data_IF_232915086718
#
_entry.id   IF_232915086718
#
_cell.length_a   1.000
_cell.length_b   1.000
_cell.length_c   1.000
_cell.angle_alpha   90.00
_cell.angle_beta   90.00
_cell.angle_gamma   90.00
#
_symmetry.space_group_name_H-M   'P 1'
#
loop_
_entity.id
_entity.type
_entity.pdbx_description
1 polymer ?
#
# COMPACT_ATOMS: atom_id res chain seq x y z
N UNK A 1 -45.22 -22.35 39.86
CA UNK A 1 -44.87 -21.61 38.50
C UNK A 1 -43.53 -21.81 37.70
N UNK A 2 -43.40 -22.94 37.62
CA UNK A 2 -41.87 -23.57 36.68
C UNK A 2 -41.04 -22.09 36.00
N UNK A 3 -40.18 -22.08 35.84
CA UNK A 3 -39.05 -21.22 35.21
C UNK A 3 -38.29 -22.36 34.30
N UNK A 4 -38.94 -22.70 33.14
CA UNK A 4 -37.70 -23.23 32.37
C UNK A 4 -36.77 -22.68 31.41
N UNK A 5 -35.67 -23.09 32.03
CA UNK A 5 -34.48 -22.16 31.13
C UNK A 5 -34.24 -22.95 29.78
N UNK A 6 -34.62 -22.63 28.63
CA UNK A 6 -34.02 -23.13 27.23
C UNK A 6 -32.88 -22.42 27.08
N UNK A 7 -31.78 -23.71 26.75
CA UNK A 7 -30.34 -23.48 26.09
C UNK A 7 -30.78 -22.66 25.40
N UNK A 8 -30.20 -21.60 24.64
CA UNK A 8 -29.76 -21.12 23.49
C UNK A 8 -28.10 -21.30 23.11
N UNK A 9 -28.04 -22.20 21.84
CA UNK A 9 -27.42 -22.14 21.07
C UNK A 9 -26.97 -21.48 20.87
N UNK A 10 -24.95 -20.98 21.17
CA UNK A 10 -24.12 -20.05 20.91
C UNK A 10 -23.93 -20.29 19.81
N UNK A 11 -24.33 -19.90 18.58
CA UNK A 11 -23.84 -19.64 17.00
C UNK A 11 -22.56 -18.99 17.15
N UNK A 12 -21.71 -19.85 17.09
CA UNK A 12 -20.11 -19.20 17.07
C UNK A 12 -19.91 -18.63 15.22
N UNK A 13 -19.80 -17.45 15.33
CA UNK A 13 -19.58 -17.01 14.44
C UNK A 13 -18.55 -17.15 13.82
N UNK A 14 -17.83 -17.97 12.79
CA UNK A 14 -16.73 -17.92 12.04
C UNK A 14 -16.65 -16.76 11.64
N UNK A 15 -15.81 -15.81 11.86
CA UNK A 15 -15.62 -14.56 11.38
C UNK A 15 -14.38 -15.12 10.12
N UNK A 16 -15.18 -14.90 8.92
CA UNK A 16 -14.31 -15.37 8.02
C UNK A 16 -12.85 -14.67 7.79
N UNK A 17 -11.99 -15.12 7.48
CA UNK A 17 -10.57 -13.65 6.76
C UNK A 17 -11.31 -12.80 5.94
N UNK A 18 -10.86 -11.56 5.92
CA UNK A 18 -11.73 -10.83 4.96
C UNK A 18 -10.45 -10.97 3.69
N UNK A 19 -10.63 -11.80 2.60
CA UNK A 19 -10.10 -12.36 1.72
C UNK A 19 -9.95 -10.64 1.20
N UNK A 20 -9.16 -10.23 0.92
CA UNK A 20 -8.81 -9.13 0.30
C UNK A 20 -8.66 -9.43 -1.46
N UNK A 21 -10.21 -9.63 -2.57
CA UNK A 21 -9.86 -10.02 -3.29
C UNK A 21 -9.47 -8.63 -4.37
N UNK A 22 -9.12 -9.09 -5.11
CA UNK A 22 -8.08 -8.35 -6.12
C UNK A 22 -9.29 -7.90 -7.44
N UNK A 23 -9.87 -6.86 -7.69
CA UNK A 23 -10.57 -6.57 -9.28
C UNK A 23 -10.11 -5.69 -9.91
N UNK A 24 -9.89 -6.13 -11.24
CA UNK A 24 -8.92 -5.95 -12.06
C UNK A 24 -9.94 -5.96 -12.99
N UNK A 25 -10.18 -4.50 -13.91
CA UNK A 25 -11.13 -4.13 -15.18
C UNK A 25 -10.18 -4.14 -16.50
N UNK A 26 -11.12 -4.83 -17.33
CA UNK A 26 -9.80 -5.29 -18.60
C UNK A 26 -9.96 -4.47 -19.81
N UNK A 27 -10.84 -2.79 -19.30
CA UNK A 27 -10.51 -2.07 -20.19
C UNK A 27 -9.60 -0.80 -20.46
N UNK A 28 -8.30 -0.96 -20.01
CA UNK A 28 -7.14 0.14 -19.92
C UNK A 28 -5.87 -0.09 -20.86
N UNK A 29 -5.62 -1.29 -21.33
CA UNK A 29 -4.48 -1.39 -22.14
C UNK A 29 -4.76 -1.86 -23.72
N UNK A 30 -4.35 -0.61 -24.24
CA UNK A 30 -4.42 -0.81 -26.17
C UNK A 30 -2.73 -0.65 -25.65
N UNK A 31 -2.07 -1.88 -26.90
CA UNK A 31 -0.67 -1.92 -27.12
C UNK A 31 0.29 -1.95 -26.40
N UNK A 32 -0.16 -2.49 -24.53
CA UNK A 32 0.59 -2.78 -23.47
C UNK A 32 0.68 -4.79 -23.70
N UNK A 33 1.84 -5.50 -23.68
CA UNK A 33 1.35 -6.91 -23.40
C UNK A 33 2.66 -7.28 -22.16
N UNK A 34 2.43 -8.55 -21.43
CA UNK A 34 3.57 -8.90 -20.72
C UNK A 34 4.81 -8.83 -21.03
N UNK A 35 4.90 -9.09 -22.40
CA UNK A 35 6.47 -9.38 -23.13
C UNK A 35 7.12 -7.44 -23.25
N UNK A 36 6.05 -7.16 -23.34
CA UNK A 36 6.49 -5.46 -23.55
C UNK A 36 5.79 -4.05 -22.67
N UNK A 37 5.99 -4.42 -21.36
CA UNK A 37 4.96 -3.50 -20.61
C UNK A 37 5.07 -2.23 -20.42
N UNK A 38 5.80 -1.63 -21.12
CA UNK A 38 6.36 -0.26 -20.94
C UNK A 38 6.77 0.21 -19.63
N UNK A 39 6.29 1.19 -19.00
CA UNK A 39 6.20 1.71 -17.47
C UNK A 39 5.04 0.40 -16.53
N UNK A 40 4.54 0.16 -16.83
CA UNK A 40 3.79 -1.02 -16.21
C UNK A 40 5.01 -1.90 -15.72
N UNK A 41 4.13 -2.54 -14.61
CA UNK A 41 4.14 -3.87 -14.43
C UNK A 41 3.94 -5.05 -14.75
N UNK A 42 4.76 -5.85 -15.27
CA UNK A 42 4.38 -6.91 -15.74
C UNK A 42 3.55 -7.98 -15.37
N UNK A 43 3.15 -8.51 -13.99
CA UNK A 43 2.26 -9.24 -13.26
C UNK A 43 1.13 -8.13 -13.00
N UNK A 44 0.96 -7.15 -13.21
CA UNK A 44 -0.48 -6.37 -13.36
C UNK A 44 -0.97 -6.87 -15.01
N UNK A 45 -0.08 -6.62 -15.82
CA UNK A 45 -0.42 -6.63 -16.96
C UNK A 45 -1.05 -7.85 -17.10
N UNK A 46 -0.09 -9.31 -16.81
CA UNK A 46 -0.91 -10.02 -16.84
C UNK A 46 -1.91 -10.33 -15.90
N UNK A 47 -2.58 -10.07 -15.09
CA UNK A 47 -3.56 -9.92 -14.52
C UNK A 47 -4.93 -9.80 -15.18
N UNK A 48 -4.33 -8.71 -15.38
CA UNK A 48 -5.36 -7.73 -16.84
C UNK A 48 -5.92 -8.34 -17.84
N UNK A 49 -4.73 -9.24 -18.05
CA UNK A 49 -5.22 -9.61 -19.73
C UNK A 49 -5.17 -11.63 -19.93
N UNK A 50 -4.79 -11.69 -18.70
CA UNK A 50 -5.09 -13.43 -18.64
C UNK A 50 -6.11 -14.17 -18.71
N UNK A 51 -6.88 -15.28 -18.67
CA UNK A 51 -7.83 -15.93 -18.11
C UNK A 51 -7.69 -16.75 -17.17
N UNK A 52 -6.35 -16.60 -16.64
CA UNK A 52 -6.39 -17.78 -15.61
C UNK A 52 -6.30 -17.62 -14.13
N UNK A 53 -6.27 -17.77 -13.43
CA UNK A 53 -6.52 -17.38 -11.30
C UNK A 53 -5.86 -16.37 -11.42
N UNK A 54 -5.64 -15.36 -10.42
CA UNK A 54 -5.17 -14.34 -10.09
C UNK A 54 -4.30 -14.80 -9.17
N UNK A 55 -4.39 -15.72 -8.51
CA UNK A 55 -3.28 -16.30 -7.29
C UNK A 55 -2.36 -16.93 -8.19
N UNK A 56 -2.24 -17.73 -9.03
CA UNK A 56 -1.50 -18.38 -10.08
C UNK A 56 -0.41 -17.12 -10.07
N UNK A 57 -1.13 -16.49 -11.21
CA UNK A 57 -0.64 -15.28 -11.71
C UNK A 57 0.69 -14.35 -10.71
N UNK A 58 -0.11 -13.91 -9.80
CA UNK A 58 0.63 -13.04 -8.27
C UNK A 58 1.49 -14.12 -7.92
N UNK A 59 1.58 -15.49 -7.69
CA UNK A 59 2.70 -16.46 -7.20
C UNK A 59 3.98 -16.41 -8.43
N UNK A 60 3.98 -16.47 -9.37
CA UNK A 60 4.47 -16.38 -10.25
C UNK A 60 5.48 -15.40 -10.30
N UNK A 61 4.78 -14.24 -10.77
CA UNK A 61 4.90 -12.27 -10.55
C UNK A 61 5.96 -12.03 -9.33
N UNK A 62 5.90 -13.08 -7.83
CA UNK A 62 6.07 -12.89 -6.39
C UNK A 62 7.00 -14.06 -6.16
N UNK A 63 7.55 -14.70 -6.95
CA UNK A 63 8.58 -15.54 -6.91
C UNK A 63 8.19 -16.72 -6.01
N UNK A 64 6.99 -16.53 -5.40
CA UNK A 64 6.77 -17.90 -4.65
C UNK A 64 6.38 -18.80 -4.31
N UNK A 65 7.16 -19.72 -3.99
CA UNK A 65 7.29 -21.32 -4.27
C UNK A 65 6.25 -21.93 -4.02
N UNK A 66 5.21 -21.51 -3.33
CA UNK A 66 4.17 -22.37 -2.86
C UNK A 66 3.54 -22.59 -3.71
N UNK A 67 3.28 -24.17 -3.17
CA UNK A 67 2.84 -25.51 -4.14
C UNK A 67 1.32 -24.95 -4.11
N UNK A 68 0.78 -24.35 -4.98
CA UNK A 68 -1.09 -24.09 -5.51
C UNK A 68 -1.39 -25.23 -5.88
N UNK A 69 -1.04 -26.44 -5.36
CA UNK A 69 -2.17 -28.06 -5.18
C UNK A 69 -2.90 -27.88 -4.16
N UNK A 70 -3.78 -26.63 -3.58
CA UNK A 70 -4.69 -26.17 -3.11
C UNK A 70 -5.79 -27.11 -4.37
N UNK A 71 -6.08 -28.01 -4.14
CA UNK A 71 -7.13 -29.12 -4.87
C UNK A 71 -8.50 -28.39 -3.89
N UNK A 72 -8.80 -27.28 -3.40
CA UNK A 72 -9.91 -26.84 -2.85
C UNK A 72 -10.68 -26.02 -3.87
N UNK A 73 -11.86 -26.74 -3.55
CA UNK A 73 -13.07 -26.26 -3.59
C UNK A 73 -13.58 -24.79 -3.44
N UNK A 74 -12.63 -23.93 -3.30
CA UNK A 74 -12.90 -22.33 -2.67
C UNK A 74 -12.22 -21.47 -3.60
N UNK A 75 -13.52 -20.79 -4.61
CA UNK A 75 -13.20 -19.77 -5.15
C UNK A 75 -12.33 -18.51 -4.45
N UNK A 76 -11.05 -18.30 -5.37
CA UNK A 76 -10.21 -17.31 -4.31
C UNK A 76 -10.36 -15.56 -5.79
N UNK A 77 -10.58 -15.95 -6.33
CA UNK A 77 -11.09 -14.33 -7.23
C UNK A 77 -12.34 -14.38 -8.31
N UNK A 78 -12.44 -13.21 -9.13
CA UNK A 78 -13.80 -13.44 -9.90
C UNK A 78 -13.53 -14.06 -11.27
N UNK A 79 -12.05 -14.85 -11.29
CA UNK A 79 -12.02 -16.00 -12.82
C UNK A 79 -12.22 -17.57 -12.14
N UNK A 80 -12.54 -17.48 -10.83
CA UNK A 80 -12.53 -18.69 -10.08
C UNK A 80 -13.82 -18.63 -10.11
N UNK A 81 -14.20 -18.21 -9.61
CA UNK A 81 -15.96 -17.59 -9.38
C UNK A 81 -16.62 -16.53 -9.49
N UNK A 82 -17.12 -16.60 -11.32
CA UNK A 82 -18.40 -15.15 -11.45
C UNK A 82 -18.89 -14.55 -10.20
N UNK A 83 -19.53 -15.13 -9.34
CA UNK A 83 -20.40 -14.28 -8.21
C UNK A 83 -19.77 -13.79 -7.62
N UNK A 84 -18.19 -13.67 -7.62
CA UNK A 84 -17.27 -12.11 -7.09
C UNK A 84 -17.45 -11.01 -7.60
N UNK A 85 -18.01 -11.11 -9.27
CA UNK A 85 -18.50 -10.18 -10.00
C UNK A 85 -19.53 -9.23 -9.24
N UNK A 86 -19.12 -8.17 -8.64
CA UNK A 86 -20.04 -7.39 -8.39
C UNK A 86 -20.79 -6.88 -9.46
N UNK A 87 -22.51 -6.69 -8.87
CA UNK A 87 -23.36 -7.04 -9.51
C UNK A 87 -23.17 -5.49 -9.80
N UNK A 88 -23.09 -4.33 -11.06
CA UNK A 88 -23.71 -3.14 -11.60
C UNK A 88 -22.50 -2.67 -12.14
N UNK A 89 -23.11 -1.84 -13.20
CA UNK A 89 -22.52 -0.63 -13.87
C UNK A 89 -21.99 1.28 -12.89
N UNK A 90 -20.86 0.70 -13.10
CA UNK A 90 -20.18 2.00 -12.42
C UNK A 90 -20.81 3.87 -12.75
N UNK A 91 -20.95 4.48 -11.62
CA UNK A 91 -21.44 5.81 -11.84
C UNK A 91 -20.09 6.35 -11.23
N UNK A 92 -19.19 7.03 -12.32
CA UNK A 92 -18.30 7.95 -11.47
C UNK A 92 -18.79 8.81 -11.09
N UNK A 93 -18.21 9.20 -9.71
CA UNK A 93 -18.71 10.21 -8.40
C UNK A 93 -17.29 10.63 -8.49
N UNK A 94 -17.48 12.36 -9.17
CA UNK A 94 -16.48 13.31 -8.37
C UNK A 94 -16.50 13.28 -7.63
N UNK A 95 -15.21 13.04 -7.00
CA UNK A 95 -14.91 13.16 -5.16
C UNK A 95 -13.99 14.59 -5.40
N UNK A 96 -14.32 16.04 -4.83
CA UNK A 96 -14.25 17.14 -4.69
C UNK A 96 -13.51 17.58 -5.85
N UNK A 97 -14.46 18.72 -6.94
CA UNK A 97 -14.00 19.76 -7.53
C UNK A 97 -13.26 20.85 -7.22
N UNK A 98 -12.38 20.62 -6.00
CA UNK A 98 -12.55 22.30 -5.56
C UNK A 98 -11.37 22.41 -4.42
N UNK A 99 -10.79 21.39 -3.68
CA UNK A 99 -9.50 21.42 -3.19
C UNK A 99 -8.36 22.50 -3.60
N UNK A 100 -8.52 23.73 -3.65
CA UNK A 100 -7.51 24.89 -3.70
C UNK A 100 -6.83 25.05 -2.61
N UNK A 101 -5.98 24.41 -1.68
CA UNK A 101 -5.02 24.91 -0.56
C UNK A 101 -4.00 26.11 -1.36
N UNK A 102 -4.27 27.20 -1.52
CA UNK A 102 -3.19 27.91 -1.36
C UNK A 102 -2.84 28.25 0.00
N UNK A 103 -1.89 28.22 0.70
CA UNK A 103 -1.13 28.58 2.13
C UNK A 103 0.25 28.89 1.93
N UNK A 104 -0.28 30.57 1.93
CA UNK A 104 0.70 31.74 1.99
C UNK A 104 2.56 30.62 2.56
N UNK A 105 3.14 30.88 1.91
CA UNK A 105 4.36 29.93 2.23
C UNK A 105 5.02 31.03 3.02
N UNK A 106 5.45 30.23 4.40
CA UNK A 106 6.83 30.77 4.68
C UNK A 106 8.00 29.64 4.84
N UNK A 107 8.83 30.13 3.33
CA UNK A 107 9.77 29.17 3.15
C UNK A 107 10.62 29.42 4.36
N UNK A 108 10.96 28.19 4.65
CA UNK A 108 12.38 28.09 4.83
C UNK A 108 13.15 28.28 4.42
N UNK A 109 14.37 29.04 4.93
CA UNK A 109 15.76 29.21 4.09
C UNK A 109 16.16 28.21 3.34
N UNK A 110 16.48 28.27 2.23
CA UNK A 110 17.07 27.00 0.92
C UNK A 110 18.22 26.29 2.25
N UNK A 111 18.99 27.04 2.66
CA UNK A 111 20.16 26.46 3.55
C UNK A 111 19.24 25.67 5.03
N UNK A 112 18.61 25.92 5.42
CA UNK A 112 18.04 25.07 6.46
C UNK A 112 17.14 24.11 5.95
N UNK A 113 16.53 23.75 4.92
CA UNK A 113 15.70 23.05 3.88
C UNK A 113 17.19 22.06 3.82
N UNK A 114 18.01 22.12 3.34
CA UNK A 114 19.27 21.04 2.76
C UNK A 114 20.14 20.43 4.27
N UNK A 115 20.12 20.94 4.99
CA UNK A 115 20.64 20.47 6.31
C UNK A 115 19.54 19.28 7.06
N UNK A 116 18.47 20.05 6.81
CA UNK A 116 16.94 18.57 7.48
C UNK A 116 16.88 18.12 6.69
N UNK A 117 17.05 17.61 5.08
CA UNK A 117 17.19 16.94 4.72
C UNK A 117 18.23 15.52 3.87
N UNK A 118 19.34 16.61 4.31
CA UNK A 118 20.73 15.81 4.58
C UNK A 118 20.81 14.83 5.84
N UNK A 119 20.11 15.44 7.20
CA UNK A 119 20.08 14.73 8.42
C UNK A 119 18.86 13.02 8.23
N UNK A 120 17.73 13.48 7.06
CA UNK A 120 16.57 12.58 7.11
C UNK A 120 17.44 11.36 6.30
N UNK A 121 18.34 11.80 5.12
CA UNK A 121 18.93 11.24 4.37
C UNK A 121 19.96 10.11 5.66
N UNK A 122 20.44 10.73 6.11
CA UNK A 122 21.44 9.94 7.26
C UNK A 122 20.69 9.15 8.42
N UNK A 123 19.40 9.45 8.39
CA UNK A 123 18.66 8.76 9.33
C UNK A 123 18.56 7.63 8.63
N UNK A 124 17.45 7.74 7.04
CA UNK A 124 17.47 6.67 6.32
C UNK A 124 18.30 5.47 6.37
N UNK A 125 19.40 5.96 5.96
CA UNK A 125 20.38 4.81 5.43
C UNK A 125 20.51 4.23 6.97
N UNK A 126 20.83 4.99 8.22
CA UNK A 126 21.00 4.48 10.00
C UNK A 126 19.73 3.42 9.57
N UNK A 127 18.64 3.64 9.60
CA UNK A 127 17.96 2.94 10.21
C UNK A 127 17.59 1.74 9.15
N UNK A 128 17.66 1.63 8.11
CA UNK A 128 17.90 0.97 6.87
C UNK A 128 18.91 -0.66 7.36
N UNK A 129 20.01 0.00 7.53
CA UNK A 129 21.30 -0.27 8.17
C UNK A 129 20.98 -1.42 9.33
N UNK A 130 20.44 -0.78 9.83
CA UNK A 130 19.88 -1.29 11.91
C UNK A 130 18.77 -2.31 11.54
N UNK A 131 17.92 -2.45 10.98
CA UNK A 131 16.64 -3.07 11.14
C UNK A 131 16.04 -3.70 9.77
N UNK A 132 16.35 -3.37 8.34
CA UNK A 132 15.46 -3.47 7.38
C UNK A 132 16.60 -4.49 6.36
N UNK A 133 17.89 -3.77 6.63
CA UNK A 133 19.06 -4.65 5.65
C UNK A 133 18.98 -5.92 5.99
N UNK A 134 19.01 -6.92 6.90
CA UNK A 134 19.45 -7.87 6.76
C UNK A 134 17.54 -8.95 6.59
N UNK A 135 16.56 -8.30 7.04
CA UNK A 135 15.56 -9.16 6.75
C UNK A 135 14.96 -9.23 5.80
N UNK A 136 15.52 -8.03 4.45
CA UNK A 136 15.05 -7.28 3.05
C UNK A 136 16.29 -6.76 2.44
N UNK A 137 16.99 -7.95 2.01
CA UNK A 137 18.52 -7.40 1.27
C UNK A 137 18.20 -7.18 0.21
N UNK A 138 16.83 -6.93 -0.32
CA UNK A 138 16.46 -6.35 -1.85
C UNK A 138 15.70 -5.13 -1.47
N UNK A 139 15.42 -5.02 -0.28
CA UNK A 139 15.34 -3.61 -0.38
C UNK A 139 16.34 -2.43 -0.36
N UNK A 140 16.37 -1.46 -0.64
CA UNK A 140 17.27 -0.46 -0.92
C UNK A 140 16.78 0.48 0.59
N UNK A 141 17.91 1.75 0.94
CA UNK A 141 17.86 2.66 1.48
C UNK A 141 16.57 3.25 1.21
N UNK A 142 15.98 3.59 -0.25
CA UNK A 142 15.36 4.68 -0.58
C UNK A 142 14.15 3.45 -0.69
N UNK A 143 14.06 2.59 -0.89
CA UNK A 143 12.31 1.68 -1.24
C UNK A 143 11.66 1.74 0.54
N UNK A 144 12.90 2.27 1.84
CA UNK A 144 11.90 2.79 2.91
C UNK A 144 11.15 4.08 2.53
N UNK A 145 11.96 5.03 1.93
CA UNK A 145 11.50 6.80 2.27
C UNK A 145 12.09 7.21 1.19
N UNK A 146 11.08 7.49 0.34
CA UNK A 146 11.82 8.30 -1.43
C UNK A 146 12.36 9.36 -0.97
N UNK A 147 13.45 9.63 -1.91
CA UNK A 147 14.00 11.06 -1.72
C UNK A 147 13.23 12.40 -2.03
N UNK A 148 12.02 12.08 -2.91
CA UNK A 148 11.02 12.75 -3.25
C UNK A 148 10.03 13.02 -1.86
N UNK A 149 9.78 12.24 -0.82
CA UNK A 149 8.66 12.23 0.29
C UNK A 149 10.29 12.78 1.19
N UNK A 150 11.58 12.70 1.43
CA UNK A 150 12.02 13.50 2.17
C UNK A 150 12.20 15.05 2.09
N UNK A 151 11.99 15.12 0.62
CA UNK A 151 12.31 16.56 0.47
C UNK A 151 10.49 17.18 0.61
N UNK A 152 9.97 16.76 0.39
CA UNK A 152 8.55 16.99 1.09
C UNK A 152 8.28 17.43 2.39
N UNK A 153 9.01 16.37 3.04
CA UNK A 153 9.20 16.83 4.76
C UNK A 153 10.15 17.95 4.98
N UNK A 154 11.45 18.14 4.40
CA UNK A 154 12.23 18.95 4.66
C UNK A 154 11.83 20.25 4.59
N UNK A 155 10.71 20.43 3.49
CA UNK A 155 9.98 21.83 3.05
C UNK A 155 9.27 21.46 3.75
N UNK A 156 8.33 20.75 4.42
CA UNK A 156 7.25 20.95 5.57
C UNK A 156 7.53 20.98 7.17
N UNK A 157 8.59 20.98 7.59
CA UNK A 157 8.93 20.03 8.72
C UNK A 157 8.36 21.30 9.97
N UNK A 158 7.90 22.57 9.61
CA UNK A 158 7.18 23.86 10.32
C UNK A 158 6.27 23.05 10.54
N UNK A 159 5.22 22.42 10.26
CA UNK A 159 4.01 22.41 10.18
C UNK A 159 3.81 20.69 10.27
N UNK A 160 4.90 19.90 10.45
CA UNK A 160 4.68 18.62 11.02
C UNK A 160 4.74 18.77 12.57
N UNK A 161 3.58 18.65 13.38
CA UNK A 161 3.36 18.44 14.72
C UNK A 161 2.73 16.92 15.52
N UNK A 162 2.30 16.25 14.32
CA UNK A 162 1.97 14.86 14.62
C UNK A 162 2.09 13.91 13.48
N UNK A 163 2.08 12.46 13.98
CA UNK A 163 2.41 11.48 13.20
C UNK A 163 1.55 11.94 11.87
N UNK A 164 0.46 11.52 12.27
CA UNK A 164 -0.89 12.35 10.69
C UNK A 164 -0.35 13.69 9.80
N UNK A 165 0.43 14.46 10.49
CA UNK A 165 0.96 15.32 9.26
C UNK A 165 1.76 15.06 8.87
N UNK A 166 2.81 14.28 9.14
CA UNK A 166 3.80 13.84 8.28
C UNK A 166 3.44 12.86 7.26
N UNK A 167 1.83 12.09 7.28
CA UNK A 167 0.92 11.08 6.12
C UNK A 167 0.65 12.14 5.19
N UNK A 168 0.41 13.69 4.85
CA UNK A 168 -0.18 13.97 4.27
C UNK A 168 1.01 14.79 3.41
N UNK A 169 2.55 14.49 3.53
CA UNK A 169 3.95 14.62 2.72
C UNK A 169 4.18 13.77 2.19
N UNK A 170 4.00 11.97 2.29
CA UNK A 170 4.54 11.06 2.31
C UNK A 170 3.87 10.11 1.42
N UNK A 171 4.29 9.24 0.95
CA UNK A 171 3.86 7.90 0.07
C UNK A 171 4.49 6.60 0.78
N UNK A 172 4.68 6.18 1.93
CA UNK A 172 5.80 5.27 2.62
C UNK A 172 4.75 3.99 2.47
N UNK A 173 5.37 3.14 2.09
CA UNK A 173 4.69 1.48 2.26
C UNK A 173 4.43 0.93 3.28
N UNK A 174 5.37 0.90 4.59
CA UNK A 174 5.27 0.35 5.45
C UNK A 174 4.86 1.82 6.55
N UNK A 175 4.02 2.47 6.41
CA UNK A 175 3.54 3.22 7.05
C UNK A 175 3.87 3.20 8.65
N UNK A 176 3.34 2.18 8.91
CA UNK A 176 2.98 1.46 10.41
C UNK A 176 4.10 1.07 11.14
N UNK A 177 5.65 0.76 10.90
CA UNK A 177 7.00 0.44 10.88
C UNK A 177 7.65 2.13 11.13
N UNK A 178 7.40 2.66 9.84
CA UNK A 178 8.10 3.77 9.35
C UNK A 178 7.59 4.98 10.30
N UNK A 179 6.16 5.36 10.45
CA UNK A 179 5.65 6.48 10.75
C UNK A 179 6.44 7.25 12.17
N UNK A 180 6.66 6.37 13.09
CA UNK A 180 7.09 7.15 14.33
C UNK A 180 8.43 7.17 14.74
N UNK A 181 8.99 6.57 14.04
CA UNK A 181 10.74 6.42 14.01
C UNK A 181 11.11 7.72 12.94
N UNK A 182 10.54 7.79 11.80
CA UNK A 182 10.39 9.35 10.57
C UNK A 182 10.14 10.11 11.90
N UNK A 183 9.15 10.34 12.29
CA UNK A 183 8.01 11.55 13.47
C UNK A 183 9.78 11.64 13.82
N UNK A 184 9.94 11.29 15.02
CA UNK A 184 10.88 11.13 15.58
C UNK A 184 12.27 11.94 15.33
N UNK A 185 12.78 11.46 13.86
CA UNK A 185 13.94 11.72 13.58
C UNK A 185 13.62 13.28 12.83
N UNK A 186 12.67 13.61 12.66
CA UNK A 186 12.11 15.19 12.28
C UNK A 186 12.37 15.95 13.19
N UNK A 187 11.95 15.29 13.81
CA UNK A 187 11.52 16.38 15.49
C UNK A 187 12.77 16.43 16.06
N UNK A 188 13.73 15.67 16.05
CA UNK A 188 15.39 15.96 16.49
C UNK A 188 16.40 17.22 16.00
N UNK A 189 16.10 17.15 14.63
CA UNK A 189 16.46 17.88 13.49
C UNK A 189 16.83 19.28 14.09
#
# INVERSE_FOLDING_TARGET
>A
MVVSVEEGEVETERIRPVLECFFVEPKMLKDVTVEHPGDQDPGMIELLQSQECAEKIMQRHLENPGDCTRDSSLPCCNRCDPDFRPPREYKWIDVNPGFTSESTEAKTTTSQREVIYNKLVEWRLHHWKQYWKDDWPNYGPKSLVSDSDLNEISTHTSKIFTVQDLQNYTHIVHWAQLSTPLFIAVHKI
#
